data_IF_619740579929
#
_entry.id   IF_619740579929
#
_cell.length_a   1.000
_cell.length_b   1.000
_cell.length_c   1.000
_cell.angle_alpha   90.00
_cell.angle_beta   90.00
_cell.angle_gamma   90.00
#
_symmetry.space_group_name_H-M   'P 1'
#
loop_
_entity.id
_entity.type
_entity.pdbx_description
1 polymer ?
#
# COMPACT_ATOMS: atom_id res chain seq x y z
N UNK A 1 -3.48 16.17 9.08
CA UNK A 1 -3.86 15.35 7.79
C UNK A 1 -5.11 14.78 7.58
N UNK A 2 -6.54 15.58 6.78
CA UNK A 2 -7.51 15.44 6.80
C UNK A 2 -7.95 15.29 5.35
N UNK A 3 -7.11 15.14 4.50
CA UNK A 3 -7.87 15.15 3.18
C UNK A 3 -7.25 14.16 2.02
N UNK A 4 -6.68 12.95 2.82
CA UNK A 4 -6.08 12.34 1.96
C UNK A 4 -7.40 10.84 1.43
N UNK A 5 -8.42 10.98 2.93
CA UNK A 5 -9.71 9.78 2.80
C UNK A 5 -10.42 10.57 1.64
N UNK A 6 -10.62 12.00 1.29
CA UNK A 6 -11.37 12.01 0.69
C UNK A 6 -11.67 11.73 -0.92
N UNK A 7 -9.72 12.39 -1.36
CA UNK A 7 -8.79 11.85 -2.48
C UNK A 7 -8.88 10.56 -2.70
N UNK A 8 -8.44 9.22 -1.89
CA UNK A 8 -8.26 8.48 -2.01
C UNK A 8 -10.11 7.74 -1.98
N UNK A 9 -11.00 8.08 -1.94
CA UNK A 9 -12.34 8.15 -2.42
C UNK A 9 -12.62 7.86 -3.74
N UNK A 10 -12.28 9.51 -4.52
CA UNK A 10 -12.29 9.68 -5.21
C UNK A 10 -11.96 8.98 -6.72
N UNK A 11 -10.57 9.03 -6.21
CA UNK A 11 -9.46 8.05 -6.65
C UNK A 11 -10.41 6.33 -6.94
N UNK A 12 -10.90 5.75 -6.20
CA UNK A 12 -11.51 4.36 -5.61
C UNK A 12 -12.71 4.74 -6.71
N UNK A 13 -13.57 5.41 -7.09
CA UNK A 13 -14.85 5.71 -7.77
C UNK A 13 -14.32 6.07 -9.24
N UNK A 14 -13.30 6.29 -9.22
CA UNK A 14 -12.69 6.49 -10.42
C UNK A 14 -11.87 5.60 -11.03
N UNK A 15 -11.61 4.74 -10.46
CA UNK A 15 -10.64 3.14 -10.51
C UNK A 15 -9.26 4.39 -10.91
N UNK A 16 -8.67 4.84 -10.58
CA UNK A 16 -7.61 5.78 -11.11
C UNK A 16 -6.50 6.10 -10.26
N UNK A 17 -5.36 5.70 -9.63
CA UNK A 17 -4.56 5.79 -8.75
C UNK A 17 -3.42 6.86 -9.26
N UNK A 18 -3.38 7.92 -9.59
CA UNK A 18 -2.31 9.11 -9.73
C UNK A 18 -1.61 8.85 -8.27
N UNK A 19 -0.93 8.83 -8.27
CA UNK A 19 0.34 8.98 -7.41
C UNK A 19 0.55 10.60 -6.58
N UNK A 20 -0.28 11.27 -6.40
CA UNK A 20 -0.15 12.42 -6.09
C UNK A 20 0.93 13.10 -4.76
N UNK A 21 0.74 12.04 -3.97
CA UNK A 21 2.02 12.28 -2.58
C UNK A 21 3.45 11.67 -3.15
N UNK A 22 2.38 10.03 -2.79
CA UNK A 22 3.92 9.45 -2.62
C UNK A 22 3.01 7.82 -3.98
N UNK A 23 4.06 7.11 -4.31
CA UNK A 23 3.83 6.06 -4.88
C UNK A 23 4.27 4.88 -4.29
N UNK A 24 3.36 3.72 -4.65
CA UNK A 24 3.20 2.73 -4.05
C UNK A 24 4.78 1.55 -3.42
N UNK A 25 5.29 2.05 -4.43
CA UNK A 25 7.18 1.98 -4.17
C UNK A 25 7.83 2.11 -2.31
N UNK A 26 7.31 3.17 -2.59
CA UNK A 26 7.60 4.46 -1.48
C UNK A 26 7.31 4.07 0.08
N UNK A 27 5.82 3.20 -0.13
CA UNK A 27 5.56 2.48 1.16
C UNK A 27 5.62 1.76 1.19
N UNK A 28 5.77 0.61 0.28
CA UNK A 28 6.36 -0.86 -0.10
C UNK A 28 8.25 -1.03 1.04
N UNK A 29 8.99 0.06 0.62
CA UNK A 29 10.20 0.58 1.56
C UNK A 29 10.06 0.47 2.70
N UNK A 30 8.88 1.57 2.99
CA UNK A 30 8.77 1.50 4.95
C UNK A 30 7.80 0.68 5.38
N UNK A 31 7.23 -0.12 4.49
CA UNK A 31 6.55 -1.69 5.16
C UNK A 31 8.00 -2.61 5.93
N UNK A 32 8.59 -2.58 4.59
CA UNK A 32 9.87 -3.30 4.97
C UNK A 32 10.57 -3.08 5.79
N UNK A 33 10.81 -1.49 6.07
CA UNK A 33 11.86 -1.31 7.36
C UNK A 33 10.80 -1.75 8.36
N UNK A 34 9.71 -1.75 8.75
CA UNK A 34 8.83 -1.52 9.67
C UNK A 34 8.34 -3.40 10.15
N UNK A 35 8.92 -4.08 9.08
CA UNK A 35 8.54 -5.24 9.60
C UNK A 35 10.28 -5.89 9.91
N UNK A 36 11.55 -5.74 9.58
CA UNK A 36 12.41 -5.66 9.90
C UNK A 36 13.31 -5.24 11.22
N UNK A 37 12.56 -3.93 12.15
CA UNK A 37 12.81 -3.28 13.06
C UNK A 37 12.21 -4.10 13.86
N UNK A 38 10.74 -4.15 13.48
CA UNK A 38 9.95 -5.11 14.55
C UNK A 38 10.53 -6.25 14.85
N UNK A 39 11.11 -7.03 14.08
CA UNK A 39 11.71 -8.56 14.33
C UNK A 39 13.29 -8.18 14.80
N UNK A 40 13.89 -7.07 15.10
CA UNK A 40 14.97 -6.59 15.32
C UNK A 40 14.71 -6.54 17.14
N UNK A 41 13.53 -6.11 17.18
CA UNK A 41 13.09 -5.69 18.86
C UNK A 41 12.52 -6.70 19.59
N UNK A 42 12.20 -8.10 18.51
CA UNK A 42 11.57 -8.54 19.23
C UNK A 42 9.79 -9.14 19.26
N UNK A 43 9.40 -8.12 18.38
CA UNK A 43 8.16 -7.52 18.32
C UNK A 43 7.94 -8.63 17.40
N UNK A 44 6.15 -9.25 17.35
CA UNK A 44 5.33 -9.70 16.41
C UNK A 44 5.58 -8.93 14.72
N UNK A 45 5.30 -9.60 13.87
CA UNK A 45 5.20 -9.43 12.51
C UNK A 45 4.13 -9.72 11.91
N UNK A 46 3.39 -10.23 12.22
CA UNK A 46 2.19 -11.14 11.54
C UNK A 46 1.51 -9.74 11.09
N UNK A 47 1.03 -9.21 11.55
CA UNK A 47 0.31 -7.62 11.19
C UNK A 47 1.00 -6.91 10.26
N UNK A 48 2.05 -6.44 10.26
CA UNK A 48 3.19 -5.59 9.54
C UNK A 48 3.90 -6.44 8.08
N UNK A 49 3.96 -7.49 8.41
CA UNK A 49 4.44 -8.40 6.95
C UNK A 49 3.18 -8.81 5.94
N UNK A 50 1.82 -8.84 7.08
CA UNK A 50 0.17 -9.18 5.88
C UNK A 50 0.09 -8.12 5.31
N UNK A 51 0.82 -6.17 5.77
CA UNK A 51 0.56 -5.31 5.13
C UNK A 51 1.49 -5.33 3.68
N UNK A 52 2.77 -5.61 4.05
CA UNK A 52 3.48 -5.48 3.01
C UNK A 52 3.25 -6.32 1.68
N UNK A 53 2.87 -7.45 2.37
CA UNK A 53 2.19 -8.83 1.17
C UNK A 53 1.29 -8.10 0.79
N UNK A 54 -0.11 -7.37 0.66
CA UNK A 54 -0.63 -6.62 0.18
C UNK A 54 -0.42 -5.80 -0.89
N UNK A 55 0.83 -4.95 -0.43
CA UNK A 55 1.58 -3.96 -1.43
C UNK A 55 2.37 -4.79 -2.24
N UNK A 56 2.78 -5.71 -2.11
CA UNK A 56 3.72 -6.41 -3.36
C UNK A 56 3.17 -7.00 -4.27
N UNK A 57 1.66 -7.92 -3.66
CA UNK A 57 0.37 -8.19 -4.72
C UNK A 57 0.12 -6.95 -5.56
N UNK A 58 -0.15 -5.76 -5.22
CA UNK A 58 -0.44 -4.57 -5.61
C UNK A 58 0.26 -4.60 -6.93
N UNK A 59 1.82 -4.14 -6.41
CA UNK A 59 3.14 -3.92 -7.23
C UNK A 59 3.29 -4.65 -8.39
N UNK A 60 3.26 -5.98 -7.92
CA UNK A 60 2.98 -7.56 -8.67
C UNK A 60 2.18 -7.49 -9.90
N UNK A 61 1.07 -7.16 -9.60
CA UNK A 61 -0.20 -7.04 -10.61
C UNK A 61 -0.09 -5.60 -12.04
N UNK A 62 0.67 -4.63 -11.42
CA UNK A 62 1.12 -4.00 -12.60
C UNK A 62 0.83 -2.48 -12.07
N UNK A 63 0.37 -2.09 -11.05
CA UNK A 63 0.59 -0.86 -9.75
C UNK A 63 1.64 0.08 -9.64
N UNK A 64 2.54 -0.74 -10.18
CA UNK A 64 3.90 0.12 -9.60
C UNK A 64 3.43 1.54 -10.36
N UNK A 65 4.31 2.79 -9.03
CA UNK A 65 4.02 4.02 -9.96
C UNK A 65 2.91 4.46 -9.08
N UNK A 66 1.54 4.18 -8.75
CA UNK A 66 0.67 4.12 -8.49
C UNK A 66 0.07 4.50 -6.86
N UNK A 67 -1.20 5.21 -6.46
CA UNK A 67 -1.44 5.30 -5.36
C UNK A 67 -1.92 4.20 -4.36
N UNK A 68 -1.56 4.65 -2.89
CA UNK A 68 -1.45 3.40 -2.31
C UNK A 68 -3.21 3.28 -2.38
N UNK A 69 -4.11 4.00 -2.87
CA UNK A 69 -5.02 3.19 -3.72
C UNK A 69 -5.80 2.05 -4.25
N UNK A 70 -4.66 2.08 -5.07
CA UNK A 70 -4.39 1.04 -5.91
C UNK A 70 -4.97 -0.28 -5.12
N UNK A 71 -4.13 -0.69 -4.27
CA UNK A 71 -4.60 -1.83 -3.19
C UNK A 71 -6.33 -2.15 -2.56
N UNK A 72 -7.00 -1.45 -3.14
CA UNK A 72 -8.40 -1.71 -3.44
C UNK A 72 -8.68 -2.80 -4.68
N UNK A 73 -7.70 -2.84 -5.92
CA UNK A 73 -8.07 -4.07 -6.55
C UNK A 73 -7.33 -5.53 -6.00
N UNK A 74 -6.20 -5.39 -4.88
CA UNK A 74 -6.37 -6.46 -4.27
C UNK A 74 -7.19 -6.92 -3.46
N UNK A 75 -7.85 -6.12 -2.57
CA UNK A 75 -9.63 -6.71 -1.98
C UNK A 75 -10.35 -6.78 -2.83
N UNK A 76 -10.37 -6.51 -4.11
CA UNK A 76 -11.69 -7.04 -5.01
C UNK A 76 -11.18 -7.83 -5.73
N UNK A 77 -10.20 -8.88 -5.34
CA UNK A 77 -9.83 -10.06 -5.81
C UNK A 77 -9.36 -9.37 -7.87
N UNK A 78 -8.90 -8.60 -7.94
CA UNK A 78 -8.24 -8.31 -9.78
C UNK A 78 -6.85 -8.03 -9.74
N UNK A 79 -6.34 -8.29 -9.02
CA UNK A 79 -4.98 -8.00 -8.17
C UNK A 79 -4.41 -9.22 -8.40
#
# INVERSE_FOLDING_TARGET
MTGFMTAYAEQTDRGAYPAEDTALETHLATMKYLVRESAAAGIDTDWPARIQSLTERARNAGHTGTSYTSLIEVFRGRA
#
